data_IF_840066116209
#
_entry.id   IF_840066116209
#
_cell.length_a   1.000
_cell.length_b   1.000
_cell.length_c   1.000
_cell.angle_alpha   90.00
_cell.angle_beta   90.00
_cell.angle_gamma   90.00
#
_symmetry.space_group_name_H-M   'P 1'
#
loop_
_entity.id
_entity.type
_entity.pdbx_description
1 polymer ?
#
# COMPACT_ATOMS: atom_id res chain seq x y z
N UNK A 1 2.80 5.46 -7.50
CA UNK A 1 3.15 4.18 -7.85
C UNK A 1 4.99 4.06 -7.77
N UNK A 2 4.97 2.61 -7.08
CA UNK A 2 6.20 1.79 -7.02
C UNK A 2 5.91 0.43 -7.54
N UNK A 3 6.80 0.33 -8.31
CA UNK A 3 7.09 -0.86 -9.30
C UNK A 3 8.31 -1.78 -9.35
N UNK A 4 8.62 -2.67 -9.57
CA UNK A 4 9.87 -3.19 -9.65
C UNK A 4 9.20 -4.33 -10.91
N UNK A 5 10.53 -4.31 -11.85
CA UNK A 5 10.65 -4.41 -13.39
C UNK A 5 11.24 -5.40 -13.59
N UNK A 6 11.33 -7.06 -13.86
CA UNK A 6 12.33 -7.82 -14.49
C UNK A 6 12.65 -7.97 -16.12
N UNK A 7 14.09 -7.82 -15.69
CA UNK A 7 14.20 -7.65 -17.41
C UNK A 7 15.69 -8.55 -17.81
N UNK A 8 15.51 -9.45 -18.20
CA UNK A 8 16.67 -10.52 -18.51
C UNK A 8 17.27 -11.02 -17.08
N UNK A 9 16.50 -10.95 -16.13
CA UNK A 9 17.07 -11.51 -14.68
C UNK A 9 18.10 -10.37 -13.71
N UNK A 10 17.34 -8.90 -14.28
CA UNK A 10 17.84 -7.38 -13.65
C UNK A 10 16.88 -6.49 -13.03
N UNK A 11 16.38 -6.28 -11.81
CA UNK A 11 15.53 -6.27 -11.21
C UNK A 11 15.78 -4.10 -11.46
N UNK A 12 14.73 -3.44 -12.09
CA UNK A 12 14.34 -2.41 -12.13
C UNK A 12 13.40 -1.76 -11.94
N UNK A 13 13.71 -0.56 -10.85
CA UNK A 13 12.93 0.33 -9.81
C UNK A 13 12.58 1.82 -10.50
N UNK A 14 10.88 1.34 -10.96
CA UNK A 14 10.28 2.94 -10.67
C UNK A 14 9.70 3.00 -9.44
N UNK A 15 9.77 4.66 -9.21
CA UNK A 15 9.14 4.90 -8.20
C UNK A 15 8.45 6.40 -8.53
N UNK A 16 7.40 6.79 -8.47
CA UNK A 16 6.57 7.81 -9.16
C UNK A 16 5.75 8.46 -8.53
N UNK A 17 5.11 9.42 -8.09
CA UNK A 17 4.39 10.25 -7.05
C UNK A 17 4.39 11.61 -7.90
N UNK A 18 3.06 11.75 -7.97
CA UNK A 18 2.68 13.44 -8.34
C UNK A 18 1.16 13.79 -7.82
N UNK A 19 1.23 14.89 -7.48
CA UNK A 19 0.11 15.79 -7.09
C UNK A 19 -0.99 16.10 -7.85
N UNK A 20 -1.18 15.79 -9.67
CA UNK A 20 -1.68 15.82 -10.25
C UNK A 20 -2.73 14.80 -10.08
N UNK A 21 -3.89 14.55 -10.81
CA UNK A 21 -4.76 13.35 -10.94
C UNK A 21 -4.00 12.30 -11.87
N UNK A 22 -4.48 11.04 -11.90
CA UNK A 22 -3.52 10.13 -12.86
C UNK A 22 -4.36 10.24 -14.14
N UNK A 23 -5.52 10.79 -14.57
CA UNK A 23 -5.84 10.84 -15.97
C UNK A 23 -5.88 12.95 -16.30
N UNK A 24 -4.96 13.50 -15.46
CA UNK A 24 -4.10 14.65 -16.27
C UNK A 24 -2.95 15.00 -16.21
N UNK A 25 -2.42 13.49 -16.00
CA UNK A 25 -0.72 13.29 -15.68
C UNK A 25 0.12 13.01 -17.13
N UNK A 26 0.37 13.81 -17.84
CA UNK A 26 0.92 13.09 -19.13
C UNK A 26 2.68 12.42 -18.94
N UNK A 27 3.16 12.52 -17.87
CA UNK A 27 3.97 11.35 -17.66
C UNK A 27 3.78 10.15 -17.21
N UNK A 28 2.58 9.41 -16.94
CA UNK A 28 2.24 8.50 -17.14
C UNK A 28 2.40 7.29 -18.44
N UNK A 29 1.49 8.20 -19.73
CA UNK A 29 2.35 7.35 -20.77
C UNK A 29 3.34 7.28 -21.04
N UNK A 30 4.82 8.28 -21.08
CA UNK A 30 5.85 7.57 -20.96
C UNK A 30 6.45 5.96 -19.82
N UNK A 31 5.77 6.35 -18.48
CA UNK A 31 5.85 5.80 -17.56
C UNK A 31 5.44 3.98 -18.46
N UNK A 32 4.58 4.04 -18.51
CA UNK A 32 3.36 2.29 -19.20
C UNK A 32 4.81 1.93 -20.26
N UNK A 33 5.54 2.87 -21.23
CA UNK A 33 6.47 2.21 -21.65
C UNK A 33 7.90 1.45 -20.99
N UNK A 34 7.65 1.95 -20.15
CA UNK A 34 8.91 1.14 -19.14
C UNK A 34 8.60 -0.19 -18.60
N UNK A 35 7.29 -0.61 -18.38
CA UNK A 35 6.61 -1.70 -18.03
C UNK A 35 7.16 -2.96 -18.79
N UNK A 36 8.05 -3.04 -19.30
CA UNK A 36 7.67 -4.10 -20.48
C UNK A 36 8.96 -5.22 -19.25
N UNK A 37 8.24 -6.37 -19.41
CA UNK A 37 8.82 -7.62 -18.80
C UNK A 37 7.44 -8.19 -17.28
N UNK A 38 8.48 -8.95 -16.65
CA UNK A 38 7.36 -9.43 -15.15
C UNK A 38 7.53 -7.97 -14.50
N UNK A 39 6.58 -7.54 -14.05
CA UNK A 39 6.61 -6.76 -13.28
C UNK A 39 5.29 -6.59 -11.88
N UNK A 40 5.83 -6.38 -10.93
CA UNK A 40 5.50 -6.53 -9.60
C UNK A 40 5.31 -5.23 -8.67
N UNK A 41 3.98 -4.61 -8.54
CA UNK A 41 3.88 -2.94 -8.32
C UNK A 41 2.90 -2.67 -7.47
N UNK A 42 2.81 -1.43 -7.22
CA UNK A 42 1.67 -0.93 -6.30
C UNK A 42 1.35 0.53 -6.54
N UNK A 43 0.36 0.45 -7.47
CA UNK A 43 -0.33 1.74 -7.97
C UNK A 43 -1.50 2.57 -7.04
N UNK A 44 -1.49 3.81 -6.33
CA UNK A 44 -2.55 4.33 -5.47
C UNK A 44 -2.80 5.90 -5.69
N UNK A 45 -3.88 5.99 -5.79
CA UNK A 45 -4.64 7.50 -5.87
C UNK A 45 -5.29 7.66 -4.44
N UNK A 46 -4.62 8.89 -4.13
CA UNK A 46 -4.73 9.40 -2.95
C UNK A 46 -6.10 10.23 -3.05
N UNK A 47 -6.94 10.07 -2.17
CA UNK A 47 -8.13 11.07 -1.93
C UNK A 47 -7.77 11.90 -0.17
N UNK A 48 -7.43 13.07 -0.05
CA UNK A 48 -6.64 13.63 0.62
C UNK A 48 -8.18 15.11 1.00
N UNK A 49 -8.67 14.92 2.12
CA UNK A 49 -9.22 15.85 2.99
C UNK A 49 -8.82 17.37 3.07
N UNK A 50 -9.82 18.58 3.55
CA UNK A 50 -8.97 19.70 3.83
C UNK A 50 -8.03 19.56 4.59
N UNK A 51 -7.66 19.05 5.76
CA UNK A 51 -7.38 19.02 6.71
C UNK A 51 -6.63 18.54 6.81
N UNK A 52 -5.81 17.39 6.05
CA UNK A 52 -4.56 16.22 5.92
C UNK A 52 -3.64 17.37 5.30
N UNK A 53 -2.29 16.60 5.68
CA UNK A 53 -1.04 16.55 4.83
C UNK A 53 -0.90 16.67 3.48
N UNK A 54 -0.88 18.09 2.69
CA UNK A 54 -0.87 17.80 1.15
C UNK A 54 0.34 17.55 0.62
N UNK A 55 0.36 17.86 -0.19
CA UNK A 55 2.16 17.73 -0.93
C UNK A 55 2.84 16.19 -1.73
N UNK A 56 3.74 16.13 -2.65
CA UNK A 56 4.28 14.94 -2.94
C UNK A 56 4.96 14.38 -1.62
N UNK A 57 5.61 14.84 -0.76
CA UNK A 57 5.97 14.05 0.11
C UNK A 57 5.12 13.22 0.91
N UNK A 58 3.70 13.32 0.91
CA UNK A 58 2.82 12.20 1.36
C UNK A 58 1.89 11.59 0.44
N UNK A 59 2.19 11.27 -0.82
CA UNK A 59 1.72 10.48 -1.44
C UNK A 59 2.15 9.36 -1.23
N UNK A 60 1.17 8.01 -1.60
CA UNK A 60 1.93 6.74 -1.52
C UNK A 60 2.14 6.20 -2.86
N UNK A 61 2.59 5.19 -2.92
CA UNK A 61 3.42 4.85 -2.05
C UNK A 61 4.50 5.34 -0.93
N UNK A 62 4.51 4.96 0.15
CA UNK A 62 5.67 5.45 0.73
C UNK A 62 7.33 4.46 0.63
N UNK A 63 8.36 5.05 0.79
CA UNK A 63 9.76 4.31 0.76
C UNK A 63 10.86 4.08 1.48
N UNK A 64 11.07 3.18 2.51
CA UNK A 64 11.94 3.01 3.74
C UNK A 64 13.05 2.19 3.20
N UNK A 65 13.50 2.00 3.27
CA UNK A 65 14.99 0.86 3.63
C UNK A 65 15.27 0.27 5.04
N UNK A 66 14.96 -0.95 5.30
CA UNK A 66 15.36 -1.94 6.57
C UNK A 66 16.36 -3.16 6.55
N UNK A 67 17.85 -2.48 6.67
CA UNK A 67 18.67 -3.64 6.45
C UNK A 67 18.96 -3.90 5.14
N UNK A 68 19.14 -4.88 4.35
CA UNK A 68 19.26 -5.18 2.80
C UNK A 68 17.83 -5.17 1.95
N UNK A 69 16.63 -4.86 3.15
CA UNK A 69 15.49 -4.35 2.24
C UNK A 69 14.74 -3.09 2.07
N UNK A 70 14.57 -3.49 0.62
CA UNK A 70 13.55 -1.94 0.40
C UNK A 70 12.06 -2.19 0.27
N UNK A 71 11.12 -1.53 1.00
CA UNK A 71 9.63 -1.34 1.27
C UNK A 71 9.60 -0.02 0.59
N UNK A 72 8.42 -0.54 -0.01
CA UNK A 72 7.21 0.31 -0.61
C UNK A 72 5.83 0.09 0.10
N UNK A 73 4.95 0.90 0.54
CA UNK A 73 4.18 0.75 0.90
C UNK A 73 2.77 1.60 0.67
N UNK A 74 1.75 1.31 0.37
CA UNK A 74 1.02 2.32 -0.07
C UNK A 74 -0.75 1.50 1.15
N UNK A 75 -1.39 2.66 1.97
CA UNK A 75 -2.32 2.19 2.67
C UNK A 75 -3.28 3.42 2.54
N UNK A 76 -4.75 2.82 2.64
CA UNK A 76 -5.71 3.25 2.34
C UNK A 76 -6.79 3.08 3.95
N UNK A 77 -6.98 4.18 4.47
CA UNK A 77 -7.70 3.73 5.61
C UNK A 77 -7.31 5.23 6.58
N UNK A 78 -7.50 4.97 7.87
CA UNK A 78 -6.95 5.78 9.23
C UNK A 78 -6.79 5.35 10.23
N UNK A 79 -5.88 5.75 10.86
CA UNK A 79 -5.85 5.31 12.38
C UNK A 79 -5.26 6.17 13.26
N UNK A 80 -5.86 6.13 14.11
CA UNK A 80 -6.24 7.24 15.32
C UNK A 80 -4.38 7.28 16.16
N UNK A 81 -4.04 8.72 15.87
CA UNK A 81 -2.40 9.17 16.33
C UNK A 81 -2.34 8.44 17.89
N UNK A 82 -3.10 8.12 18.62
CA UNK A 82 -3.16 7.21 20.23
C UNK A 82 -2.51 6.17 20.16
N UNK A 83 -2.75 5.31 19.05
CA UNK A 83 -2.41 4.19 18.71
C UNK A 83 -0.45 4.08 18.12
N UNK A 84 -0.28 5.16 17.80
CA UNK A 84 1.23 5.11 18.23
C UNK A 84 2.44 5.29 19.18
N UNK A 85 3.13 5.17 19.18
CA UNK A 85 4.38 5.70 20.33
C UNK A 85 4.44 6.69 20.39
N UNK A 86 4.94 7.30 18.82
CA UNK A 86 4.96 8.98 18.67
C UNK A 86 4.28 9.52 17.87
N UNK A 87 3.01 9.61 18.62
CA UNK A 87 2.01 10.36 17.93
C UNK A 87 2.05 11.86 17.68
N UNK A 88 3.07 12.39 17.95
CA UNK A 88 3.14 14.10 17.44
C UNK A 88 4.04 14.19 16.24
N UNK A 89 4.66 13.14 15.83
CA UNK A 89 5.32 13.59 14.50
C UNK A 89 4.45 13.61 13.62
N UNK A 90 5.02 14.74 12.58
CA UNK A 90 4.37 15.60 11.74
C UNK A 90 4.13 14.65 10.67
N UNK A 91 4.02 13.07 10.62
CA UNK A 91 3.85 12.60 9.05
C UNK A 91 2.70 11.91 9.12
N UNK A 92 2.07 11.30 8.16
CA UNK A 92 1.33 10.72 8.42
C UNK A 92 1.09 9.63 8.97
N UNK A 93 -0.06 8.82 9.36
CA UNK A 93 -0.50 7.43 10.15
C UNK A 93 0.13 6.52 9.09
N UNK A 94 -0.12 6.23 8.01
CA UNK A 94 0.69 5.49 6.90
C UNK A 94 1.72 5.35 6.81
N UNK A 95 2.77 7.06 6.92
CA UNK A 95 3.89 7.00 7.16
C UNK A 95 4.39 6.46 8.54
N UNK A 96 3.86 6.80 9.31
CA UNK A 96 3.94 5.63 10.57
C UNK A 96 3.81 4.58 10.92
N UNK A 97 2.65 3.68 9.81
CA UNK A 97 2.68 2.64 9.78
C UNK A 97 3.97 1.62 9.08
N UNK A 98 4.48 2.83 8.16
CA UNK A 98 5.67 1.90 7.76
C UNK A 98 6.40 2.16 8.49
N UNK A 99 7.08 2.96 9.43
CA UNK A 99 8.09 2.81 10.17
C UNK A 99 7.75 1.70 10.92
N UNK A 100 6.70 1.88 11.53
CA UNK A 100 6.54 0.02 12.67
C UNK A 100 6.58 -1.36 11.87
N UNK A 101 6.26 -1.33 10.20
CA UNK A 101 6.84 -2.35 9.61
C UNK A 101 8.17 -2.76 9.52
N UNK A 102 8.86 -1.34 8.66
CA UNK A 102 10.48 -1.65 8.98
C UNK A 102 11.33 -1.62 10.49
N UNK A 103 10.46 -1.41 11.26
CA UNK A 103 10.98 -1.89 12.73
C UNK A 103 11.17 -3.29 12.73
N UNK A 104 10.30 -4.33 12.34
CA UNK A 104 9.81 -5.29 12.32
C UNK A 104 10.30 -6.59 11.39
N UNK A 105 10.59 -5.81 10.08
CA UNK A 105 10.87 -6.48 8.98
C UNK A 105 12.52 -7.38 9.76
N UNK A 106 12.74 -6.50 10.24
CA UNK A 106 14.34 -7.63 10.38
C UNK A 106 14.45 -8.83 11.38
N UNK A 107 13.14 -9.10 11.96
CA UNK A 107 12.45 -10.20 13.42
C UNK A 107 11.27 -11.08 12.34
N UNK A 108 10.60 -10.57 11.49
CA UNK A 108 9.42 -11.32 10.77
C UNK A 108 9.52 -11.22 9.48
N UNK A 109 8.66 -11.89 8.37
CA UNK A 109 8.56 -12.14 7.28
C UNK A 109 7.43 -10.96 7.20
N UNK A 110 7.67 -10.37 5.86
CA UNK A 110 6.62 -9.12 5.41
C UNK A 110 5.18 -9.73 5.44
N UNK A 111 4.71 -10.62 5.35
CA UNK A 111 3.62 -11.52 5.97
C UNK A 111 3.05 -10.76 6.96
N UNK A 112 3.79 -11.98 8.30
CA UNK A 112 3.71 -12.00 9.40
C UNK A 112 4.05 -10.21 9.98
N UNK A 113 4.60 -9.64 9.20
CA UNK A 113 4.84 -8.13 9.47
C UNK A 113 3.42 -7.31 9.55
N UNK A 114 2.58 -7.85 8.45
CA UNK A 114 1.15 -7.02 7.88
C UNK A 114 -0.12 -7.99 9.21
N UNK A 115 0.37 -8.93 9.47
CA UNK A 115 -0.43 -10.01 10.41
C UNK A 115 -0.45 -9.05 11.95
N UNK A 116 0.64 -8.34 12.29
CA UNK A 116 1.20 -7.59 13.25
C UNK A 116 0.63 -6.35 13.00
N UNK A 117 0.35 -5.62 12.21
CA UNK A 117 0.06 -4.52 12.22
C UNK A 117 -1.71 -4.88 12.03
N UNK A 118 -2.06 -5.58 11.60
CA UNK A 118 -3.99 -5.67 11.45
C UNK A 118 -4.03 -5.65 12.96
N UNK A 119 -3.13 -6.73 14.01
CA UNK A 119 -3.61 -6.76 15.21
C UNK A 119 -3.20 -5.88 16.02
N UNK A 120 -2.14 -5.14 16.13
CA UNK A 120 -1.72 -3.90 16.63
C UNK A 120 -2.46 -2.48 16.44
N UNK A 121 -2.65 -2.08 14.90
CA UNK A 121 -3.56 -1.34 15.13
C UNK A 121 -4.96 -1.09 14.42
N UNK A 122 -5.64 -2.44 14.05
CA UNK A 122 -6.80 -2.66 14.17
C UNK A 122 -7.91 -2.25 14.78
N UNK A 123 -7.85 -2.75 15.62
CA UNK A 123 -8.86 -1.57 16.93
C UNK A 123 -9.02 -0.38 16.83
N UNK A 124 -8.31 0.34 16.37
CA UNK A 124 -7.71 1.98 16.52
C UNK A 124 -7.86 2.51 15.24
N UNK A 125 -8.39 1.91 13.84
CA UNK A 125 -8.23 2.05 12.57
C UNK A 125 -9.93 1.95 11.89
N UNK A 126 -9.83 3.00 11.13
CA UNK A 126 -11.18 2.82 10.06
C UNK A 126 -10.96 1.89 8.89
N UNK A 127 -9.71 1.41 8.69
CA UNK A 127 -9.22 0.35 7.88
C UNK A 127 -8.00 0.05 7.75
N UNK A 128 -7.20 -0.60 7.06
CA UNK A 128 -5.44 -1.25 7.15
C UNK A 128 -5.48 -1.50 6.25
N UNK A 129 -6.20 -1.54 4.97
CA UNK A 129 -5.88 -1.57 4.01
C UNK A 129 -4.63 -1.21 2.85
N UNK A 130 -3.74 -2.34 2.75
CA UNK A 130 -2.15 -1.92 3.02
C UNK A 130 -1.86 -2.92 2.04
N UNK A 131 -0.90 -2.33 1.22
CA UNK A 131 -0.47 -3.08 -0.03
C UNK A 131 1.51 -2.62 0.60
N UNK A 132 2.32 -3.93 0.94
CA UNK A 132 3.91 -4.29 0.78
C UNK A 132 4.48 -4.96 -0.22
N UNK A 133 5.48 -3.36 -1.25
CA UNK A 133 5.82 -4.44 -1.88
C UNK A 133 7.65 -4.31 -1.10
N UNK A 134 7.89 -5.74 -0.97
CA UNK A 134 9.22 -6.14 -0.24
C UNK A 134 10.00 -6.41 -1.51
N UNK A 135 11.11 -5.70 -1.42
CA UNK A 135 12.74 -6.34 -2.35
C UNK A 135 13.97 -6.26 -1.65
N UNK A 136 14.47 -7.67 -2.14
CA UNK A 136 15.82 -7.98 -1.37
C UNK A 136 16.67 -7.94 -2.81
N UNK A 137 17.93 -8.24 -2.68
CA UNK A 137 18.42 -8.99 -3.97
C UNK A 137 18.04 -11.06 -4.21
N UNK A 138 17.61 -11.42 -3.25
CA UNK A 138 17.33 -12.82 -3.56
C UNK A 138 15.36 -12.87 -3.76
N UNK A 139 14.63 -12.07 -3.35
CA UNK A 139 13.46 -11.93 -3.11
C UNK A 139 13.10 -10.49 -2.92
N UNK A 140 11.83 -10.73 -4.17
CA UNK A 140 10.58 -9.59 -4.44
C UNK A 140 9.20 -10.82 -3.85
N UNK A 141 8.30 -9.58 -3.31
CA UNK A 141 7.56 -9.57 -2.82
C UNK A 141 6.47 -9.21 -2.56
N UNK A 142 4.93 -9.18 -3.07
CA UNK A 142 3.97 -8.49 -2.58
C UNK A 142 2.73 -8.86 -2.00
N UNK A 143 2.40 -8.22 -0.90
CA UNK A 143 1.62 -8.60 0.42
C UNK A 143 0.63 -7.65 -0.05
N UNK A 144 -0.72 -7.61 0.55
CA UNK A 144 -1.68 -6.93 0.58
C UNK A 144 -2.59 -7.45 1.74
N UNK A 145 -2.68 -6.09 2.73
CA UNK A 145 -3.72 -6.65 3.66
C UNK A 145 -4.78 -6.21 3.47
N UNK A 146 -5.83 -7.10 3.48
CA UNK A 146 -7.52 -6.19 3.90
C UNK A 146 -8.29 -6.03 5.25
N UNK A 147 -8.39 -5.38 5.67
CA UNK A 147 -8.93 -5.22 6.88
C UNK A 147 -9.61 -3.99 7.20
N UNK A 148 -10.84 -3.60 7.49
CA UNK A 148 -11.57 -2.81 8.15
C UNK A 148 -12.33 -2.95 9.08
N UNK A 149 -12.46 -1.78 9.91
CA UNK A 149 -13.25 -1.79 11.17
C UNK A 149 -14.82 -1.73 11.33
N UNK A 150 -15.91 -2.42 11.14
CA UNK A 150 -17.42 -2.14 11.09
C UNK A 150 -17.76 -0.89 12.32
N UNK A 151 -16.51 -0.97 13.05
CA UNK A 151 -17.31 -0.02 14.56
C UNK A 151 -16.42 1.28 14.58
N UNK A 152 -15.55 1.30 13.63
CA UNK A 152 -15.04 2.91 13.15
C UNK A 152 -15.23 3.08 11.92
N UNK A 153 -16.23 2.51 11.03
CA UNK A 153 -16.05 2.96 9.21
C UNK A 153 -16.84 4.00 9.64
N UNK A 154 -16.08 5.37 8.52
CA UNK A 154 -16.87 6.26 7.93
C UNK A 154 -18.08 6.27 6.77
N UNK A 155 -17.67 5.09 6.04
CA UNK A 155 -17.93 4.75 4.71
C UNK A 155 -19.42 3.65 4.85
N UNK A 156 -19.57 3.04 4.02
CA UNK A 156 -20.25 1.54 3.85
C UNK A 156 -19.16 0.46 3.52
N UNK A 157 -19.43 -0.55 4.01
CA UNK A 157 -18.62 -1.63 4.07
C UNK A 157 -18.16 -2.16 2.72
N UNK A 158 -18.70 -1.74 1.09
CA UNK A 158 -18.32 -2.12 0.09
C UNK A 158 -17.53 -0.92 0.00
N UNK A 159 -16.88 -0.01 0.41
CA UNK A 159 -16.29 0.84 -0.12
C UNK A 159 -14.53 0.88 0.64
N UNK A 160 -14.61 -0.21 1.65
CA UNK A 160 -13.67 -0.67 2.16
C UNK A 160 -13.02 -2.44 1.28
N UNK A 161 -13.85 -3.00 1.04
CA UNK A 161 -13.33 -4.49 0.34
C UNK A 161 -12.36 -3.90 -0.48
N UNK A 162 -11.19 -4.99 -1.04
CA UNK A 162 -10.49 -5.23 -1.93
C UNK A 162 -10.70 -6.21 -2.65
N UNK A 163 -10.63 -6.64 -4.03
CA UNK A 163 -10.74 -7.90 -4.94
C UNK A 163 -10.05 -8.45 -5.24
N UNK A 164 -9.69 -9.82 -5.47
CA UNK A 164 -8.65 -10.10 -6.41
C UNK A 164 -9.18 -10.84 -7.47
N UNK A 165 -8.30 -10.29 -8.38
CA UNK A 165 -8.64 -11.25 -9.82
C UNK A 165 -6.70 -11.41 -10.27
N UNK A 166 -7.09 -12.71 -10.72
CA UNK A 166 -5.66 -13.88 -11.34
C UNK A 166 -4.61 -13.15 -10.37
N UNK A 167 -3.68 -12.36 -10.70
CA UNK A 167 -2.24 -11.71 -9.79
C UNK A 167 -2.45 -10.70 -9.31
N UNK A 168 -3.71 -10.05 -9.58
CA UNK A 168 -3.55 -8.80 -9.00
C UNK A 168 -4.96 -8.69 -7.81
N UNK A 169 -4.52 -7.17 -7.24
CA UNK A 169 -5.57 -6.81 -6.40
C UNK A 169 -5.89 -5.40 -6.32
N UNK A 170 -7.32 -4.96 -6.52
CA UNK A 170 -7.68 -3.54 -6.90
C UNK A 170 -8.83 -3.02 -5.89
N UNK A 171 -8.64 -2.12 -5.22
CA UNK A 171 -9.66 -1.73 -4.27
C UNK A 171 -11.53 -1.52 -4.98
N UNK A 172 -12.25 -1.85 -4.30
CA UNK A 172 -13.58 -2.05 -5.30
C UNK A 172 -14.35 -0.64 -5.76
N UNK A 173 -13.53 0.54 -6.16
CA UNK A 173 -13.91 1.16 -7.27
C UNK A 173 -13.46 0.73 -8.75
N UNK A 174 -11.95 0.36 -8.54
CA UNK A 174 -11.30 -0.09 -9.69
C UNK A 174 -11.97 -1.37 -10.43
N UNK A 175 -12.42 -2.73 -9.14
CA UNK A 175 -12.87 -4.04 -9.11
C UNK A 175 -13.81 -3.62 -10.24
N UNK A 176 -15.24 -2.77 -9.40
CA UNK A 176 -16.49 -2.06 -10.38
C UNK A 176 -16.12 -1.48 -11.39
N UNK A 177 -15.45 -0.70 -11.59
CA UNK A 177 -15.15 -0.31 -13.06
C UNK A 177 -14.38 -1.23 -13.78
N UNK A 178 -13.83 -2.51 -13.78
CA UNK A 178 -13.12 -3.33 -14.93
C UNK A 178 -14.49 -4.65 -14.78
N UNK A 179 -15.07 -4.63 -14.09
CA UNK A 179 -16.51 -5.64 -13.53
C UNK A 179 -15.57 -7.12 -13.30
N UNK A 180 -14.55 -7.10 -12.75
CA UNK A 180 -13.71 -8.26 -12.58
C UNK A 180 -13.45 -8.43 -10.85
N UNK A 181 -13.15 -9.32 -10.35
CA UNK A 181 -12.73 -9.91 -9.35
C UNK A 181 -13.37 -10.86 -7.94
N UNK A 182 -12.63 -10.98 -7.22
CA UNK A 182 -14.16 -11.27 -6.05
C UNK A 182 -13.64 -10.68 -4.69
N UNK A 183 -14.71 -10.80 -4.06
CA UNK A 183 -14.11 -9.93 -2.86
C UNK A 183 -12.71 -10.48 -1.70
N UNK A 184 -11.88 -10.32 -1.02
CA UNK A 184 -10.85 -10.52 -0.31
C UNK A 184 -11.68 -10.65 1.28
N UNK A 185 -11.39 -11.97 2.07
CA UNK A 185 -12.01 -11.86 3.71
C UNK A 185 -11.46 -10.62 4.26
N UNK A 186 -12.09 -10.01 4.83
CA UNK A 186 -11.73 -8.83 6.20
C UNK A 186 -10.63 -9.67 7.02
N UNK A 187 -9.59 -9.02 7.09
CA UNK A 187 -8.05 -9.26 7.92
C UNK A 187 -7.42 -10.47 7.36
N UNK A 188 -7.76 -10.69 6.17
CA UNK A 188 -6.71 -11.58 5.29
C UNK A 188 -5.50 -10.92 4.99
N UNK A 189 -4.57 -11.37 4.70
CA UNK A 189 -2.77 -11.40 4.39
C UNK A 189 -3.06 -11.96 2.99
N UNK A 190 -3.21 -11.63 2.24
CA UNK A 190 -2.73 -12.20 0.47
C UNK A 190 -1.37 -11.80 0.06
N UNK A 191 -0.08 -12.96 -0.41
CA UNK A 191 1.11 -12.95 -0.99
C UNK A 191 0.31 -13.19 -2.47
N UNK A 192 0.81 -12.39 -3.75
CA UNK A 192 0.90 -11.90 -4.76
C UNK A 192 2.23 -12.53 -5.36
#
# INVERSE_FOLDING_TARGET
MAALVEVNGSWRQLYYRSGEPIYEDPALDGISSLLRGRCVGVIHSRRSSRKELKGIGHTHPYHVRSGPAELFFAHNGSVLRKAFNEPDLPYTDSFLLLNELARWIPSLSPREALERLRDSFGPESTSLNSALLYHTLSSTELHVLNYYNLNRAKEEEEYYKLYRWEEYVASSSVAAWLEVGSPLGNGSVVSL
#
